data_IF_076921297901
#
_entry.id   IF_076921297901
#
_cell.length_a   1.000
_cell.length_b   1.000
_cell.length_c   1.000
_cell.angle_alpha   90.00
_cell.angle_beta   90.00
_cell.angle_gamma   90.00
#
_symmetry.space_group_name_H-M   'P 1'
#
loop_
_entity.id
_entity.type
_entity.pdbx_description
1 polymer ?
#
# COMPACT_ATOMS: atom_id res chain seq x y z
N UNK A 1 -16.82 -3.87 7.39
CA UNK A 1 -16.26 -4.66 7.92
C UNK A 1 -14.70 -5.14 7.23
N UNK A 2 -14.07 -4.87 6.36
CA UNK A 2 -12.98 -5.15 5.68
C UNK A 2 -11.74 -4.07 6.69
N UNK A 3 -11.57 -2.70 7.26
CA UNK A 3 -10.52 -2.50 7.81
C UNK A 3 -9.91 -3.36 9.40
N UNK A 4 -11.26 -3.94 9.27
CA UNK A 4 -11.34 -4.83 11.36
C UNK A 4 -10.04 -6.10 10.32
N UNK A 5 -10.10 -6.87 9.89
CA UNK A 5 -9.56 -8.20 9.09
C UNK A 5 -7.85 -7.78 8.44
N UNK A 6 -7.68 -6.51 8.07
CA UNK A 6 -6.33 -6.00 7.19
C UNK A 6 -5.33 -5.54 8.75
N UNK A 7 -6.26 -4.88 9.45
CA UNK A 7 -5.51 -4.40 10.78
C UNK A 7 -5.15 -5.75 11.75
N UNK A 8 -6.07 -6.97 11.72
CA UNK A 8 -5.32 -8.15 13.13
C UNK A 8 -4.55 -8.85 11.94
N UNK A 9 -4.89 -9.06 10.32
CA UNK A 9 -3.64 -9.34 9.80
C UNK A 9 -2.06 -8.47 9.90
N UNK A 10 -1.86 -7.40 9.93
CA UNK A 10 -1.16 -6.46 9.83
C UNK A 10 -0.49 -6.34 11.76
N UNK A 11 -1.24 -6.84 12.40
CA UNK A 11 -0.77 -7.13 13.74
C UNK A 11 -0.09 -8.59 14.31
N UNK A 12 -0.74 -9.66 13.76
CA UNK A 12 -0.20 -10.79 13.66
C UNK A 12 0.78 -11.43 12.54
N UNK A 13 1.02 -10.97 11.04
CA UNK A 13 1.62 -11.38 10.34
C UNK A 13 2.72 -10.73 9.90
N UNK A 14 2.58 -9.29 10.20
CA UNK A 14 2.88 -8.09 9.68
C UNK A 14 2.47 -7.66 7.81
N UNK A 15 2.87 -6.44 7.36
CA UNK A 15 2.42 -6.32 5.98
C UNK A 15 3.19 -7.11 4.64
N UNK A 16 1.76 -8.21 4.44
CA UNK A 16 2.12 -9.04 3.70
C UNK A 16 2.51 -8.79 2.43
N UNK A 17 2.16 -7.65 1.62
CA UNK A 17 2.05 -6.88 0.35
C UNK A 17 2.74 -5.42 0.54
N UNK A 18 3.66 -4.91 -0.34
CA UNK A 18 3.89 -3.72 -0.04
C UNK A 18 2.83 -2.72 -0.69
N UNK A 19 3.02 -1.14 -0.12
CA UNK A 19 2.28 -0.16 -1.29
C UNK A 19 2.51 -0.19 -2.04
N UNK A 20 1.79 -0.80 -3.29
CA UNK A 20 2.46 0.36 -4.83
C UNK A 20 2.14 2.12 -5.03
N UNK A 21 3.53 2.51 -5.04
CA UNK A 21 3.66 4.14 -5.46
C UNK A 21 4.25 4.19 -6.67
N UNK A 22 3.70 5.54 -7.52
CA UNK A 22 4.44 6.15 -8.32
C UNK A 22 5.50 7.08 -7.66
N UNK A 23 6.76 6.41 -8.67
CA UNK A 23 8.04 6.70 -8.14
C UNK A 23 8.08 8.68 -8.47
N UNK A 24 7.77 8.82 -9.21
CA UNK A 24 7.76 10.66 -9.46
C UNK A 24 6.44 11.39 -8.79
N UNK A 25 5.81 11.28 -8.39
CA UNK A 25 4.83 11.83 -7.81
C UNK A 25 4.38 11.80 -6.19
N UNK A 26 4.82 10.56 -5.88
CA UNK A 26 4.40 9.88 -4.66
C UNK A 26 2.83 9.63 -4.77
N UNK A 27 2.23 9.52 -5.79
CA UNK A 27 0.85 9.30 -5.61
C UNK A 27 0.93 7.54 -4.78
N UNK A 28 -0.19 7.02 -4.41
CA UNK A 28 -0.34 5.06 -3.96
C UNK A 28 -1.45 5.43 -4.95
N UNK A 29 -0.97 4.46 -5.90
CA UNK A 29 -1.18 3.14 -6.65
C UNK A 29 -2.37 2.24 -6.49
N UNK A 30 -1.70 1.80 -5.46
CA UNK A 30 -2.94 0.38 -5.05
C UNK A 30 -1.72 0.56 -3.40
N UNK A 31 -2.87 0.01 -2.58
CA UNK A 31 -2.33 0.02 -0.77
C UNK A 31 -3.03 0.68 0.68
N UNK A 32 -3.74 1.56 -0.35
CA UNK A 32 -5.02 2.67 0.40
C UNK A 32 -5.02 2.36 1.53
N UNK A 33 -5.98 1.37 1.52
CA UNK A 33 -6.27 0.73 3.45
C UNK A 33 -4.89 0.06 4.18
N UNK A 34 -3.86 -0.21 3.44
CA UNK A 34 -2.51 -0.55 4.53
C UNK A 34 -1.94 0.36 5.14
N UNK A 35 -2.17 1.24 4.11
CA UNK A 35 -1.48 2.90 4.10
C UNK A 35 -1.88 3.23 5.37
N UNK A 36 -3.47 3.83 5.17
CA UNK A 36 -3.99 4.23 6.65
C UNK A 36 -4.33 3.46 7.52
N UNK A 37 -4.25 2.22 7.63
CA UNK A 37 -3.99 0.99 8.89
C UNK A 37 -3.18 1.40 9.87
N UNK A 38 -1.37 1.17 8.96
CA UNK A 38 -0.41 1.44 9.18
C UNK A 38 0.32 2.84 9.89
N UNK A 39 -0.73 4.18 9.37
CA UNK A 39 -0.73 5.46 9.76
C UNK A 39 -1.33 5.04 11.19
N UNK A 40 -2.31 4.86 11.29
CA UNK A 40 -3.43 4.93 12.14
C UNK A 40 -2.63 4.03 13.69
N UNK A 41 -1.73 3.34 12.81
CA UNK A 41 -0.96 2.56 14.25
C UNK A 41 0.31 3.15 14.24
N UNK A 42 0.50 4.37 13.96
CA UNK A 42 1.64 4.87 14.11
C UNK A 42 3.18 4.75 13.87
N UNK A 43 3.04 3.66 12.46
CA UNK A 43 3.99 3.42 12.22
C UNK A 43 5.00 4.38 11.02
N UNK A 44 5.85 4.40 10.87
CA UNK A 44 6.92 5.82 10.13
C UNK A 44 7.62 5.29 9.02
N UNK A 45 7.50 4.26 8.88
CA UNK A 45 8.46 3.77 7.30
C UNK A 45 7.67 2.26 7.31
N UNK A 46 6.82 2.19 5.94
CA UNK A 46 6.81 1.12 5.49
C UNK A 46 7.03 0.66 4.16
N UNK A 47 6.95 -0.68 3.33
CA UNK A 47 7.59 -0.86 2.46
C UNK A 47 6.68 -0.66 1.54
N UNK A 48 7.58 -0.08 0.66
CA UNK A 48 7.03 0.29 -0.98
C UNK A 48 7.55 -0.05 -2.09
N UNK A 49 6.52 -0.44 -3.35
CA UNK A 49 7.07 -0.75 -4.65
C UNK A 49 6.85 0.86 -5.11
N UNK A 50 7.84 1.58 -5.74
CA UNK A 50 8.11 2.67 -6.50
C UNK A 50 7.88 1.72 -8.28
N UNK A 51 6.99 2.29 -9.07
CA UNK A 51 6.89 1.96 -9.97
C UNK A 51 7.14 3.52 -10.92
N UNK A 52 6.91 3.13 -12.33
CA UNK A 52 6.83 4.65 -12.84
C UNK A 52 5.22 4.71 -13.63
N UNK A 53 4.42 5.13 -13.39
CA UNK A 53 2.37 4.88 -13.56
C UNK A 53 2.38 4.98 -15.21
N UNK A 54 3.53 5.88 -15.70
CA UNK A 54 3.63 6.16 -17.35
C UNK A 54 3.95 5.11 -17.96
N UNK A 55 4.81 3.93 -17.18
CA UNK A 55 5.28 3.16 -17.88
C UNK A 55 4.42 2.33 -18.93
N UNK A 56 4.27 1.76 -20.29
CA UNK A 56 3.52 0.98 -21.06
C UNK A 56 3.49 -0.33 -20.40
N UNK A 57 3.89 -0.85 -19.40
CA UNK A 57 3.76 -2.17 -19.41
C UNK A 57 2.57 -2.53 -17.83
N UNK A 58 2.49 -0.98 -17.40
CA UNK A 58 1.42 -0.81 -16.31
C UNK A 58 0.41 -1.21 -17.15
N UNK A 59 -0.85 -2.36 -16.54
CA UNK A 59 -2.04 -2.31 -16.95
C UNK A 59 -3.30 -2.10 -15.58
N UNK A 60 -4.40 -1.46 -16.12
CA UNK A 60 -5.12 -1.08 -15.01
C UNK A 60 -6.18 -1.72 -15.55
N UNK A 61 -6.25 -2.81 -14.55
CA UNK A 61 -7.37 -3.86 -15.01
C UNK A 61 -8.83 -3.52 -13.85
N UNK A 62 -9.97 -3.53 -15.03
CA UNK A 62 -11.48 -2.44 -14.21
C UNK A 62 -12.28 -3.75 -13.45
#
# INVERSE_FOLDING_TARGET
MRLKQVRESILSEGLKHPIVVDRATKIILDGHHRYNTLKSLKIEKVPVFYVNYFDDRIIIDS
#
